data_IF_007711028518
#
_entry.id   IF_007711028518
#
_cell.length_a   1.000
_cell.length_b   1.000
_cell.length_c   1.000
_cell.angle_alpha   90.00
_cell.angle_beta   90.00
_cell.angle_gamma   90.00
#
_symmetry.space_group_name_H-M   'P 1'
#
loop_
_entity.id
_entity.type
_entity.pdbx_description
1 polymer ?
#
# COMPACT_ATOMS: atom_id res chain seq x y z
N UNK A 1 8.25 16.97 18.34
CA UNK A 1 8.63 16.81 16.92
C UNK A 1 7.48 17.92 16.67
N UNK A 2 8.12 18.58 15.30
CA UNK A 2 6.70 19.58 14.86
C UNK A 2 7.42 19.16 13.05
N UNK A 3 6.17 19.89 12.39
CA UNK A 3 6.27 19.46 10.60
C UNK A 3 7.58 19.59 9.90
N UNK A 4 8.44 20.50 10.33
CA UNK A 4 9.99 21.41 9.85
C UNK A 4 10.78 20.11 10.34
N UNK A 5 10.83 19.89 11.37
CA UNK A 5 11.65 19.21 11.97
C UNK A 5 11.48 17.57 11.08
N UNK A 6 10.44 17.15 11.52
CA UNK A 6 10.02 15.75 10.14
C UNK A 6 10.38 16.04 9.29
N UNK A 7 10.11 16.95 8.01
CA UNK A 7 10.24 17.04 7.08
C UNK A 7 12.06 17.14 6.80
N UNK A 8 12.81 17.63 7.71
CA UNK A 8 14.40 17.61 7.46
C UNK A 8 15.08 16.07 8.20
N UNK A 9 13.93 15.70 9.23
CA UNK A 9 14.57 14.27 9.53
C UNK A 9 14.23 13.05 8.32
N UNK A 10 13.40 13.06 7.82
CA UNK A 10 13.12 12.18 6.61
C UNK A 10 14.35 12.94 5.23
N UNK A 11 14.77 14.01 4.87
CA UNK A 11 15.28 14.21 3.71
C UNK A 11 16.71 13.78 4.78
N UNK A 12 16.99 13.44 5.49
CA UNK A 12 18.76 13.47 5.93
C UNK A 12 18.49 11.42 5.65
N UNK A 13 17.40 10.95 5.95
CA UNK A 13 17.42 9.34 6.27
C UNK A 13 17.15 8.87 4.32
N UNK A 14 15.94 9.48 3.79
CA UNK A 14 15.38 9.16 2.92
C UNK A 14 15.76 10.22 1.63
N UNK A 15 17.06 10.71 1.64
CA UNK A 15 17.15 11.77 0.68
C UNK A 15 18.52 11.25 -0.56
N UNK A 16 18.65 11.78 -1.61
CA UNK A 16 19.81 11.26 -2.52
C UNK A 16 20.97 10.09 -1.36
N UNK A 17 21.58 10.67 -0.64
CA UNK A 17 22.24 10.37 0.14
C UNK A 17 22.18 9.55 1.07
N UNK A 18 21.56 7.95 1.30
CA UNK A 18 21.49 6.99 2.03
C UNK A 18 22.26 6.26 2.90
N UNK A 19 23.52 7.10 3.16
CA UNK A 19 24.37 7.12 3.88
C UNK A 19 24.09 6.64 5.79
N UNK A 20 23.19 7.92 6.05
CA UNK A 20 22.69 7.56 7.32
C UNK A 20 21.66 6.34 7.46
N UNK A 21 20.77 6.13 6.61
CA UNK A 21 20.18 5.20 6.49
C UNK A 21 20.88 3.61 6.68
N UNK A 22 21.32 3.63 5.91
CA UNK A 22 22.29 2.30 5.84
C UNK A 22 23.19 2.37 7.32
N UNK A 23 23.50 3.12 7.76
CA UNK A 23 24.50 3.08 9.17
C UNK A 23 23.33 2.69 10.10
N UNK A 24 22.65 3.10 10.25
CA UNK A 24 20.80 3.16 11.12
C UNK A 24 20.50 2.10 11.02
N UNK A 25 20.09 1.51 9.69
CA UNK A 25 19.91 -0.14 9.61
C UNK A 25 20.70 -0.94 10.04
N UNK A 26 22.20 -1.07 9.38
CA UNK A 26 23.08 -1.97 10.11
C UNK A 26 23.40 -1.66 11.72
N UNK A 27 22.60 -0.99 12.41
CA UNK A 27 22.82 -0.81 13.57
C UNK A 27 22.14 -1.04 14.18
N UNK A 28 20.58 -2.14 13.73
CA UNK A 28 18.83 -1.97 14.50
C UNK A 28 19.41 -3.14 15.13
N UNK A 29 18.78 -3.30 15.96
CA UNK A 29 18.73 -4.27 16.87
C UNK A 29 17.23 -4.92 16.98
N UNK A 30 16.86 -6.46 15.81
CA UNK A 30 15.83 -6.91 15.97
C UNK A 30 15.53 -7.99 17.31
N UNK A 31 15.29 -7.84 18.40
CA UNK A 31 15.44 -8.30 19.45
C UNK A 31 13.61 -9.26 19.73
N UNK A 32 12.69 -8.51 19.15
CA UNK A 32 11.66 -8.91 19.24
C UNK A 32 10.85 -8.98 21.01
N UNK A 33 11.85 -8.18 21.55
CA UNK A 33 11.20 -7.56 22.94
C UNK A 33 10.26 -6.50 22.58
N UNK A 34 10.52 -5.49 21.92
CA UNK A 34 9.53 -4.41 21.43
C UNK A 34 8.16 -5.11 20.83
N UNK A 35 7.62 -6.45 20.16
CA UNK A 35 6.77 -6.79 20.08
C UNK A 35 5.97 -7.05 21.12
N UNK A 36 6.75 -7.75 22.35
CA UNK A 36 5.69 -7.83 23.30
C UNK A 36 5.46 -6.55 24.64
N UNK A 37 6.36 -5.93 24.35
CA UNK A 37 6.12 -4.34 25.26
C UNK A 37 4.96 -3.87 24.50
N UNK A 38 4.74 -3.49 23.12
CA UNK A 38 4.06 -3.18 22.59
C UNK A 38 2.50 -3.78 22.33
N UNK A 39 2.51 -5.62 22.62
CA UNK A 39 1.08 -6.16 23.10
C UNK A 39 0.33 -5.53 24.37
N UNK A 40 1.80 -5.07 25.21
CA UNK A 40 1.23 -4.84 26.52
C UNK A 40 0.13 -3.60 26.16
N UNK A 41 1.30 -2.26 25.56
CA UNK A 41 0.31 -1.11 25.66
C UNK A 41 -0.77 -1.22 25.01
N UNK A 42 -1.41 -1.44 23.51
CA UNK A 42 -2.12 -1.78 23.07
C UNK A 42 -2.79 -2.28 23.60
N UNK A 43 -2.97 -3.53 24.68
CA UNK A 43 -3.99 -4.33 25.68
C UNK A 43 -4.09 -2.92 26.55
N UNK A 44 -3.61 -1.95 26.63
CA UNK A 44 -4.22 -1.00 27.81
C UNK A 44 -5.02 -0.15 26.77
N UNK A 45 -5.09 0.32 25.58
CA UNK A 45 -5.80 0.74 24.97
C UNK A 45 -7.18 0.27 24.42
N UNK A 46 -7.42 -1.03 24.10
CA UNK A 46 -8.36 -1.36 23.81
C UNK A 46 -8.81 -3.24 24.88
N UNK A 47 -9.67 -3.42 24.53
CA UNK A 47 -10.02 -5.28 24.46
C UNK A 47 -9.87 -6.08 23.42
N UNK A 48 -10.14 -5.24 22.47
CA UNK A 48 -10.49 -5.64 20.78
C UNK A 48 -9.52 -6.86 20.27
N UNK A 49 -9.56 -7.89 19.64
CA UNK A 49 -8.41 -8.38 18.76
C UNK A 49 -7.64 -7.04 17.88
N UNK A 50 -6.08 -7.25 18.13
CA UNK A 50 -5.13 -6.61 17.46
C UNK A 50 -3.68 -7.82 16.97
N UNK A 51 -3.42 -7.68 15.68
CA UNK A 51 -2.14 -7.81 15.11
C UNK A 51 -1.00 -7.08 15.41
N UNK A 52 -0.02 -7.58 15.57
CA UNK A 52 1.65 -6.43 15.22
C UNK A 52 2.24 -7.45 14.01
N UNK A 53 2.75 -6.50 12.90
CA UNK A 53 2.75 -6.78 11.79
C UNK A 53 4.65 -6.09 11.30
N UNK A 54 5.66 -6.97 10.88
CA UNK A 54 7.11 -6.36 10.87
C UNK A 54 6.73 -5.84 9.63
N UNK A 55 7.35 -4.79 8.27
CA UNK A 55 7.38 -4.77 7.31
C UNK A 55 8.43 -5.10 6.73
N UNK A 56 9.60 -4.93 7.34
CA UNK A 56 10.90 -4.92 6.78
C UNK A 56 11.05 -6.62 6.35
N UNK A 57 11.45 -6.82 5.63
CA UNK A 57 12.11 -8.29 4.81
C UNK A 57 12.70 -8.76 5.77
N UNK A 58 11.96 -10.31 5.96
CA UNK A 58 12.67 -11.42 6.90
C UNK A 58 14.23 -11.93 6.59
N UNK A 59 14.14 -11.65 5.33
CA UNK A 59 16.00 -12.16 5.03
C UNK A 59 16.84 -10.46 5.65
N UNK A 60 16.19 -9.77 5.02
CA UNK A 60 17.51 -8.25 5.58
C UNK A 60 17.49 -8.43 7.48
N UNK A 61 16.00 -8.25 7.75
CA UNK A 61 16.66 -9.00 9.42
C UNK A 61 17.33 -10.33 9.68
N UNK A 62 17.09 -11.27 9.20
CA UNK A 62 18.09 -12.41 9.44
C UNK A 62 19.43 -12.02 9.09
N UNK A 63 19.73 -11.52 7.62
CA UNK A 63 21.16 -11.14 7.87
C UNK A 63 21.60 -9.64 8.72
N UNK A 64 21.30 -8.84 8.96
CA UNK A 64 21.05 -7.89 10.33
C UNK A 64 21.73 -8.98 11.69
N UNK A 65 21.39 -10.04 12.17
CA UNK A 65 21.03 -10.84 13.28
C UNK A 65 21.95 -10.81 12.82
N UNK A 66 22.71 -11.93 11.68
CA UNK A 66 23.44 -12.74 11.46
C UNK A 66 24.87 -11.98 10.97
N UNK A 67 24.86 -10.73 11.29
CA UNK A 67 26.30 -9.61 10.38
C UNK A 67 26.30 -9.98 9.27
N UNK A 68 25.57 -10.72 8.30
CA UNK A 68 25.99 -11.20 7.16
C UNK A 68 25.38 -9.90 6.42
N UNK A 69 26.30 -8.20 6.51
CA UNK A 69 25.56 -7.54 5.89
C UNK A 69 25.70 -6.98 4.50
N UNK A 70 27.05 -8.09 3.75
CA UNK A 70 27.05 -8.15 2.20
C UNK A 70 26.14 -8.86 1.71
N UNK A 71 25.06 -9.49 2.16
CA UNK A 71 23.80 -10.25 1.89
C UNK A 71 22.64 -9.19 1.73
N UNK A 72 22.48 -8.32 2.07
CA UNK A 72 21.58 -6.97 1.94
C UNK A 72 21.61 -6.42 0.66
N UNK A 73 20.30 -6.10 0.13
CA UNK A 73 20.17 -5.20 -1.00
C UNK A 73 19.48 -4.11 -0.55
N UNK A 74 20.25 -3.10 -0.62
CA UNK A 74 20.44 -1.80 0.29
C UNK A 74 19.58 -0.86 -0.46
N UNK A 75 19.16 -1.15 -1.50
CA UNK A 75 18.38 -0.24 -1.96
C UNK A 75 17.09 -1.14 -2.40
N UNK A 76 16.97 -2.03 -1.92
CA UNK A 76 15.28 -2.99 -1.70
C UNK A 76 15.37 -3.50 -0.11
N UNK A 77 15.31 -2.76 0.64
CA UNK A 77 15.19 -3.02 2.42
C UNK A 77 13.75 -3.36 2.91
N UNK A 78 12.93 -2.67 1.65
CA UNK A 78 11.18 -3.25 1.82
C UNK A 78 11.08 -1.63 2.94
N UNK A 79 9.74 -2.18 3.16
CA UNK A 79 9.33 -0.78 4.80
C UNK A 79 9.90 -1.16 6.04
N UNK A 80 10.50 0.27 6.24
CA UNK A 80 11.48 1.32 7.01
C UNK A 80 10.38 1.21 8.15
N UNK A 81 8.88 0.49 8.00
CA UNK A 81 7.70 -0.02 9.45
C UNK A 81 7.47 -1.00 9.33
N UNK A 82 6.34 -0.72 10.88
CA UNK A 82 5.67 -1.76 11.37
C UNK A 82 4.13 -1.38 11.51
N UNK A 83 3.45 -2.40 11.65
CA UNK A 83 1.69 -1.83 12.11
C UNK A 83 1.14 -2.69 12.88
N UNK A 84 0.23 -2.09 13.50
CA UNK A 84 -0.46 -2.33 14.09
C UNK A 84 -1.90 -2.73 13.45
N UNK A 85 -2.61 -3.48 13.28
CA UNK A 85 -4.17 -3.81 13.08
C UNK A 85 -4.96 -4.17 14.09
N UNK A 86 -6.02 -3.11 14.45
CA UNK A 86 -6.94 -3.23 15.47
C UNK A 86 -8.28 -3.61 15.01
N UNK A 87 -9.29 -4.36 15.18
CA UNK A 87 -10.34 -4.82 14.81
C UNK A 87 -11.25 -4.32 15.63
N UNK A 88 -12.54 -2.92 15.32
CA UNK A 88 -12.82 -2.38 15.53
C UNK A 88 -14.42 -2.91 16.13
N UNK A 89 -14.94 -4.46 15.29
CA UNK A 89 -15.99 -4.23 15.62
C UNK A 89 -15.63 -5.33 17.27
N UNK A 90 -16.86 -4.78 17.52
CA UNK A 90 -16.86 -5.29 19.12
C UNK A 90 -17.92 -7.00 19.26
N UNK A 91 -18.04 -7.22 18.35
CA UNK A 91 -19.44 -8.71 18.30
C UNK A 91 -18.24 -9.89 18.20
N UNK A 92 -16.56 -9.34 18.02
CA UNK A 92 -15.67 -10.36 17.36
C UNK A 92 -14.53 -9.93 18.82
N UNK A 93 -14.47 -11.42 19.56
CA UNK A 93 -13.43 -11.36 20.38
C UNK A 93 -12.03 -12.42 20.43
N UNK A 94 -12.13 -12.93 18.96
CA UNK A 94 -10.88 -13.82 18.61
C UNK A 94 -10.48 -13.60 17.73
N UNK A 95 -9.15 -13.21 17.34
CA UNK A 95 -8.63 -12.98 16.11
C UNK A 95 -8.76 -14.59 14.80
N UNK A 96 -9.48 -13.90 13.94
CA UNK A 96 -9.21 -15.23 12.49
C UNK A 96 -7.62 -14.60 12.13
N UNK A 97 -7.64 -15.21 10.64
CA UNK A 97 -6.68 -14.64 9.91
C UNK A 97 -7.52 -13.21 9.52
N UNK A 98 -6.18 -12.27 9.14
CA UNK A 98 -6.81 -11.34 8.61
C UNK A 98 -7.13 -10.84 7.07
N UNK A 99 -8.01 -11.76 6.91
CA UNK A 99 -8.22 -12.22 5.46
C UNK A 99 -10.06 -12.31 5.17
N UNK A 100 -10.37 -12.84 4.11
CA UNK A 100 -12.03 -13.36 3.88
C UNK A 100 -12.38 -13.71 4.40
N UNK A 101 -11.87 -14.80 5.71
CA UNK A 101 -12.67 -15.34 7.04
C UNK A 101 -13.18 -14.78 7.46
N UNK A 102 -12.15 -13.46 8.14
CA UNK A 102 -12.71 -12.45 8.57
C UNK A 102 -13.59 -11.38 8.43
N UNK A 103 -13.57 -10.97 7.13
CA UNK A 103 -14.48 -10.17 6.34
C UNK A 103 -16.11 -10.65 5.91
N UNK A 104 -15.75 -11.99 6.10
CA UNK A 104 -17.43 -13.20 6.26
C UNK A 104 -18.04 -12.86 7.36
N UNK A 105 -16.82 -12.93 8.54
CA UNK A 105 -17.88 -13.61 9.76
C UNK A 105 -18.04 -12.14 10.29
N UNK A 106 -17.67 -10.89 10.28
CA UNK A 106 -18.37 -9.74 10.35
C UNK A 106 -19.30 -8.99 9.42
N UNK A 107 -19.40 -9.53 8.45
CA UNK A 107 -19.79 -8.78 7.28
C UNK A 107 -19.42 -7.69 6.35
N UNK A 108 -18.42 -6.86 7.79
CA UNK A 108 -18.19 -5.88 7.38
C UNK A 108 -16.88 -5.94 8.53
N UNK A 109 -15.25 -5.88 7.70
CA UNK A 109 -14.35 -6.25 8.95
C UNK A 109 -14.11 -4.72 9.38
N UNK A 110 -14.03 -3.97 9.98
CA UNK A 110 -13.47 -2.36 10.39
C UNK A 110 -12.50 -2.32 11.35
N UNK A 111 -11.31 -1.92 10.65
CA UNK A 111 -9.68 -1.92 10.87
C UNK A 111 -9.06 -0.53 11.19
N UNK A 112 -8.42 -0.38 12.70
CA UNK A 112 -7.63 0.38 12.31
C UNK A 112 -6.32 -0.03 11.99
N UNK A 113 -6.03 0.46 11.26
CA UNK A 113 -4.27 0.07 10.89
C UNK A 113 -3.42 1.35 11.55
N UNK A 114 -2.18 1.09 12.33
CA UNK A 114 -1.18 2.11 12.42
C UNK A 114 -0.14 1.40 11.65
N UNK A 115 0.61 2.67 11.25
CA UNK A 115 1.93 2.62 10.34
C UNK A 115 2.58 3.25 11.86
N UNK A 116 3.79 2.65 12.05
CA UNK A 116 5.02 3.08 12.78
C UNK A 116 6.35 3.02 12.12
N UNK A 117 6.76 4.02 11.91
CA UNK A 117 8.32 3.70 11.59
C UNK A 117 9.60 3.74 13.15
N UNK A 118 10.48 2.34 12.07
CA UNK A 118 10.96 2.10 12.96
C UNK A 118 12.61 3.19 13.57
N UNK A 119 12.83 4.11 12.68
CA UNK A 119 14.24 5.40 12.65
C UNK A 119 13.64 6.51 13.38
N UNK A 120 12.16 7.00 13.01
CA UNK A 120 12.08 8.01 13.64
C UNK A 120 10.60 7.82 13.73
N UNK A 121 10.61 8.55 15.09
CA UNK A 121 9.38 7.92 16.01
C UNK A 121 8.17 8.81 15.72
N UNK A 122 7.43 8.35 14.64
CA UNK A 122 6.58 8.41 13.67
C UNK A 122 5.90 8.14 13.83
N UNK A 123 4.28 7.98 13.50
CA UNK A 123 3.53 7.29 13.48
C UNK A 123 2.31 7.73 12.31
N UNK A 124 1.64 6.83 11.78
CA UNK A 124 0.14 7.55 11.11
C UNK A 124 -1.40 6.33 11.46
N UNK A 125 -2.43 6.38 10.80
CA UNK A 125 -2.99 6.02 11.14
C UNK A 125 -4.32 5.66 9.59
N UNK A 126 -4.65 4.57 9.55
CA UNK A 126 -5.29 4.26 8.02
C UNK A 126 -6.87 3.61 8.75
N UNK A 127 -7.69 4.05 8.94
CA UNK A 127 -9.11 3.31 8.88
C UNK A 127 -10.52 3.50 7.73
N UNK A 128 -9.98 1.74 7.63
CA UNK A 128 -10.18 1.35 6.61
C UNK A 128 -11.25 -0.01 7.17
N UNK A 129 -12.42 -0.67 5.94
CA UNK A 129 -12.93 -2.13 6.52
C UNK A 129 -12.72 -3.02 5.04
N UNK A 130 -12.66 -4.01 5.50
CA UNK A 130 -12.89 -5.11 4.66
C UNK A 130 -14.24 -5.69 4.42
N UNK A 131 -14.78 -5.99 3.38
CA UNK A 131 -15.39 -7.10 2.71
C UNK A 131 -15.53 -8.29 1.65
N UNK A 132 -15.99 -9.12 1.83
CA UNK A 132 -15.41 -10.25 1.15
C UNK A 132 -17.20 -10.47 0.49
N UNK A 133 -17.66 -10.88 -0.83
CA UNK A 133 -18.39 -11.28 -1.54
C UNK A 133 -18.20 -12.89 -2.01
N UNK A 134 -18.74 -13.46 -0.87
CA UNK A 134 -18.56 -15.24 -1.80
C UNK A 134 -19.45 -15.41 -2.65
N UNK A 135 -20.48 -14.73 -3.15
CA UNK A 135 -21.29 -15.23 -4.30
C UNK A 135 -20.34 -14.47 -5.54
N UNK A 136 -19.67 -13.55 -5.94
CA UNK A 136 -19.09 -12.95 -6.86
C UNK A 136 -17.54 -12.89 -6.61
N UNK A 137 -16.99 -13.15 -5.62
CA UNK A 137 -15.58 -13.85 -5.08
C UNK A 137 -14.97 -12.59 -5.60
N UNK A 138 -15.02 -11.24 -4.10
CA UNK A 138 -14.57 -10.72 -4.77
C UNK A 138 -14.21 -10.02 -3.29
N UNK A 139 -12.90 -8.91 -2.94
CA UNK A 139 -12.66 -8.19 -1.88
C UNK A 139 -13.39 -6.44 -2.28
N UNK A 140 -13.85 -5.89 -1.25
CA UNK A 140 -14.17 -4.68 -1.16
C UNK A 140 -13.47 -4.12 -0.05
N UNK A 141 -12.58 -2.96 -0.41
CA UNK A 141 -12.13 -2.38 0.76
C UNK A 141 -12.04 -1.05 0.35
N UNK A 142 -12.35 -0.41 1.94
CA UNK A 142 -12.92 1.05 1.83
C UNK A 142 -12.70 2.24 3.17
N UNK A 143 -12.59 2.95 3.21
CA UNK A 143 -12.49 4.26 3.61
C UNK A 143 -13.47 3.80 4.95
N UNK A 144 -13.27 4.21 6.23
CA UNK A 144 -14.30 4.47 7.27
C UNK A 144 -14.66 5.99 7.80
N UNK A 145 -15.69 6.54 6.99
CA UNK A 145 -15.94 7.78 6.93
C UNK A 145 -16.88 8.09 8.28
N UNK A 146 -17.80 7.00 8.68
CA UNK A 146 -17.97 7.58 9.96
C UNK A 146 -17.79 6.34 11.62
N UNK A 147 -17.24 6.60 12.46
CA UNK A 147 -17.33 6.00 13.31
C UNK A 147 -18.41 5.74 14.39
N UNK A 148 -18.59 4.69 14.89
CA UNK A 148 -19.67 4.14 16.12
C UNK A 148 -18.32 5.00 17.56
N UNK A 149 -19.47 5.04 18.66
CA UNK A 149 -18.73 5.84 19.43
C UNK A 149 -17.78 4.74 20.71
N UNK A 150 -17.61 3.87 20.63
CA UNK A 150 -16.95 2.29 21.14
C UNK A 150 -15.50 3.15 20.25
N UNK A 151 -15.82 3.02 18.96
CA UNK A 151 -14.43 2.83 18.14
C UNK A 151 -13.73 4.09 18.18
N UNK A 152 -14.27 5.31 18.63
CA UNK A 152 -13.80 6.40 18.67
C UNK A 152 -12.71 6.64 20.12
N UNK A 153 -13.80 5.93 21.54
CA UNK A 153 -12.96 5.60 22.76
C UNK A 153 -11.89 4.93 22.41
N UNK A 154 -11.78 4.00 21.30
CA UNK A 154 -9.86 3.11 20.67
C UNK A 154 -9.46 4.11 20.10
N UNK A 155 -9.49 4.81 19.32
CA UNK A 155 -8.84 5.44 18.43
C UNK A 155 -8.04 6.82 19.54
N UNK A 156 -8.95 7.21 20.56
CA UNK A 156 -8.43 8.28 21.05
C UNK A 156 -7.50 7.40 22.29
N UNK A 157 -8.33 6.55 22.45
CA UNK A 157 -6.80 5.59 24.06
C UNK A 157 -5.47 5.83 23.11
N UNK A 158 -5.60 4.98 22.08
CA UNK A 158 -4.25 4.60 20.58
C UNK A 158 -3.61 5.86 20.92
N UNK A 159 -4.40 7.16 20.44
CA UNK A 159 -3.89 8.65 20.57
C UNK A 159 -2.88 9.09 21.43
N UNK A 160 -3.56 8.80 22.64
CA UNK A 160 -3.25 9.57 23.93
C UNK A 160 -2.21 8.23 24.25
N UNK A 161 -1.92 6.87 24.00
CA UNK A 161 -0.77 5.93 24.39
C UNK A 161 0.39 6.46 23.55
N UNK A 162 0.16 6.90 21.90
CA UNK A 162 1.58 7.22 20.87
C UNK A 162 1.90 8.41 21.90
N UNK A 163 0.80 9.48 21.65
CA UNK A 163 1.44 10.79 22.29
C UNK A 163 2.43 10.61 24.06
N UNK A 164 2.09 10.08 24.78
CA UNK A 164 2.48 9.87 26.15
C UNK A 164 4.47 9.21 26.12
N UNK A 165 4.05 8.32 24.49
CA UNK A 165 5.37 7.68 24.12
C UNK A 165 6.35 8.76 23.50
N UNK A 166 5.85 10.06 23.27
CA UNK A 166 6.43 11.14 22.34
C UNK A 166 7.03 10.76 20.68
N UNK A 167 5.61 10.10 20.71
CA UNK A 167 5.52 9.80 19.13
C UNK A 167 4.80 11.11 17.94
N UNK A 168 5.30 11.26 17.26
CA UNK A 168 5.14 12.34 16.54
C UNK A 168 3.65 11.65 15.45
N UNK A 169 2.31 11.87 15.32
CA UNK A 169 1.51 11.75 14.35
C UNK A 169 1.33 12.42 13.45
N UNK A 170 1.52 12.02 12.10
CA UNK A 170 1.79 12.24 10.85
C UNK A 170 0.42 12.32 10.25
N UNK A 171 -0.18 12.98 9.80
CA UNK A 171 -1.97 13.04 9.40
C UNK A 171 -1.77 13.05 7.93
N UNK A 172 -3.12 12.26 7.77
CA UNK A 172 -3.18 11.46 6.03
C UNK A 172 -2.64 12.82 5.11
N UNK A 173 -2.92 13.49 4.85
CA UNK A 173 -2.69 15.08 4.37
C UNK A 173 -1.53 15.64 4.08
N UNK A 174 -0.21 15.26 5.10
CA UNK A 174 0.90 15.68 5.45
C UNK A 174 1.91 13.94 4.89
N UNK A 175 1.00 13.18 5.05
CA UNK A 175 2.07 11.44 4.95
C UNK A 175 1.73 11.71 3.35
N UNK A 176 0.95 12.74 2.45
CA UNK A 176 0.55 12.01 1.11
C UNK A 176 1.61 13.40 0.58
N UNK A 177 1.85 14.37 1.31
CA UNK A 177 2.76 15.48 0.69
C UNK A 177 3.94 14.96 0.01
N UNK A 178 4.21 15.07 -1.40
CA UNK A 178 5.57 14.79 -2.03
C UNK A 178 6.45 16.38 -1.48
N UNK A 179 7.80 15.31 -1.96
CA UNK A 179 9.03 16.51 -1.59
C UNK A 179 9.82 15.95 -2.43
N UNK A 180 10.45 17.01 -3.39
CA UNK A 180 11.42 16.88 -4.27
C UNK A 180 12.90 16.73 -3.28
N UNK A 181 13.77 15.71 -3.53
CA UNK A 181 14.48 15.52 -2.91
C UNK A 181 14.87 14.26 -1.95
N UNK A 182 13.14 13.39 -1.79
CA UNK A 182 12.71 12.23 -1.09
C UNK A 182 13.16 11.29 -2.13
N UNK A 183 13.37 10.13 -1.94
CA UNK A 183 13.41 8.57 -2.44
C UNK A 183 13.07 7.95 -1.80
N UNK A 184 11.99 6.34 -2.29
CA UNK A 184 11.74 5.43 -1.61
C UNK A 184 12.29 4.28 -2.54
N UNK A 185 12.07 2.71 -2.36
CA UNK A 185 12.52 1.58 -2.90
C UNK A 185 11.76 1.95 -4.34
N UNK A 186 10.54 2.40 -4.34
CA UNK A 186 9.86 2.61 -5.69
C UNK A 186 9.68 3.82 -6.23
N UNK A 187 9.63 4.90 -5.65
CA UNK A 187 10.30 6.23 -6.23
C UNK A 187 11.57 6.53 -6.52
N UNK A 188 12.45 6.51 -7.88
CA UNK A 188 13.94 6.51 -7.70
C UNK A 188 13.83 8.29 -8.22
N UNK A 189 12.21 9.02 -8.80
CA UNK A 189 12.90 9.96 -9.80
C UNK A 189 12.99 11.46 -8.50
N UNK A 190 13.09 10.76 -6.88
CA UNK A 190 13.44 12.11 -6.30
C UNK A 190 11.68 12.93 -5.98
N UNK A 191 10.50 12.37 -5.77
CA UNK A 191 9.75 13.32 -5.65
C UNK A 191 8.52 12.45 -4.95
N UNK A 192 9.21 11.05 -3.83
CA UNK A 192 8.30 10.62 -3.15
C UNK A 192 7.17 11.39 -2.31
N UNK A 193 6.13 10.85 -1.55
CA UNK A 193 5.94 11.10 -0.67
C UNK A 193 6.27 10.56 1.15
N UNK A 194 6.07 11.60 1.83
CA UNK A 194 6.21 11.09 3.57
C UNK A 194 5.67 9.90 3.48
N UNK A 195 4.67 9.40 3.13
CA UNK A 195 4.38 7.66 3.09
C UNK A 195 5.18 6.91 2.58
N UNK A 196 5.28 7.54 1.51
CA UNK A 196 6.50 6.36 0.94
C UNK A 196 7.60 5.98 1.65
N UNK A 197 7.91 7.12 2.60
CA UNK A 197 9.62 7.55 3.06
C UNK A 197 9.29 6.44 4.17
N UNK A 198 8.71 6.88 5.10
CA UNK A 198 8.32 6.80 6.45
C UNK A 198 7.50 5.72 7.19
N UNK A 199 6.69 5.40 5.83
CA UNK A 199 5.95 3.80 6.21
C UNK A 199 5.85 3.03 5.27
N UNK A 200 5.13 2.98 4.07
CA UNK A 200 5.09 2.26 2.78
C UNK A 200 5.07 2.64 1.44
N UNK A 201 5.47 2.26 0.81
CA UNK A 201 5.66 2.53 -0.73
C UNK A 201 5.01 1.37 -1.68
N UNK A 202 4.81 0.68 -0.97
CA UNK A 202 3.85 -0.24 -1.95
C UNK A 202 2.65 -0.70 -1.52
N UNK A 203 2.55 -0.32 -0.23
CA UNK A 203 0.78 0.19 0.85
C UNK A 203 0.46 1.75 0.18
N UNK A 204 -0.89 1.98 0.52
CA UNK A 204 -1.33 3.51 0.62
C UNK A 204 -2.63 3.28 1.81
N UNK A 205 -2.84 4.90 1.36
CA UNK A 205 -4.36 4.60 2.53
C UNK A 205 -4.92 4.24 1.59
N UNK A 206 -6.20 4.05 2.60
CA UNK A 206 -7.58 3.68 1.61
C UNK A 206 -8.47 5.24 1.51
N UNK A 207 -8.40 5.63 0.19
CA UNK A 207 -9.00 6.99 0.04
C UNK A 207 -10.33 6.89 -0.62
N UNK A 208 -10.79 5.83 -1.29
CA UNK A 208 -12.13 5.60 -1.67
C UNK A 208 -12.28 4.49 -1.55
N UNK A 209 -13.08 3.45 -2.45
CA UNK A 209 -13.43 2.40 -2.55
C UNK A 209 -12.68 1.25 -3.58
N UNK A 210 -12.15 -0.07 -3.19
CA UNK A 210 -11.37 -0.72 -3.89
C UNK A 210 -11.96 -2.23 -4.11
N UNK A 211 -12.14 -2.52 -5.65
CA UNK A 211 -13.00 -3.99 -5.15
C UNK A 211 -12.12 -4.68 -5.90
N UNK A 212 -11.77 -5.77 -5.79
CA UNK A 212 -10.80 -6.52 -6.02
C UNK A 212 -11.29 -8.30 -6.81
N UNK A 213 -10.92 -9.01 -7.99
CA UNK A 213 -11.51 -10.47 -7.88
C UNK A 213 -10.35 -11.08 -6.65
N UNK A 214 -10.97 -12.09 -6.50
CA UNK A 214 -9.89 -13.25 -5.98
C UNK A 214 -9.29 -13.96 -6.29
N UNK A 215 -7.76 -14.07 -6.38
CA UNK A 215 -7.15 -14.92 -7.54
C UNK A 215 -6.97 -16.02 -6.79
N UNK A 216 -7.52 -16.36 -5.66
CA UNK A 216 -7.25 -18.25 -5.51
C UNK A 216 -8.26 -18.95 -5.71
N UNK A 217 -9.36 -18.64 -6.91
CA UNK A 217 -10.28 -19.29 -7.67
C UNK A 217 -9.66 -19.58 -9.11
N UNK A 218 -8.78 -18.94 -9.64
CA UNK A 218 -8.08 -19.18 -10.65
C UNK A 218 -8.01 -20.69 -11.61
N UNK A 219 -7.14 -21.89 -10.17
CA UNK A 219 -7.13 -23.51 -10.35
C UNK A 219 -8.85 -23.33 -10.94
N UNK A 220 -9.91 -23.23 -10.30
CA UNK A 220 -11.52 -23.69 -10.36
C UNK A 220 -12.30 -23.09 -11.48
N UNK A 221 -11.19 -22.81 -12.43
CA UNK A 221 -11.44 -22.13 -14.01
C UNK A 221 -12.78 -21.03 -13.61
N UNK A 222 -12.52 -20.06 -12.47
CA UNK A 222 -13.12 -18.66 -12.37
C UNK A 222 -12.22 -17.54 -12.58
N UNK A 223 -12.75 -16.46 -13.12
CA UNK A 223 -11.73 -15.86 -13.60
C UNK A 223 -10.52 -16.05 -14.73
N UNK A 224 -11.35 -17.12 -15.87
CA UNK A 224 -10.06 -17.54 -17.14
C UNK A 224 -10.66 -17.03 -17.96
N UNK A 225 -10.69 -16.34 -19.47
CA UNK A 225 -11.38 -16.02 -20.23
C UNK A 225 -11.21 -17.54 -21.42
N UNK A 226 -11.54 -17.09 -22.58
CA UNK A 226 -12.43 -18.19 -23.55
C UNK A 226 -10.29 -18.52 -24.13
N UNK A 227 -9.98 -17.48 -23.99
CA UNK A 227 -8.31 -17.88 -24.46
C UNK A 227 -7.52 -18.76 -23.26
N UNK A 228 -8.01 -18.69 -21.96
CA UNK A 228 -7.40 -19.84 -21.27
C UNK A 228 -6.53 -18.61 -20.37
N UNK A 229 -6.51 -17.04 -20.47
CA UNK A 229 -5.94 -16.11 -20.03
C UNK A 229 -6.56 -16.50 -18.36
N UNK A 230 -5.60 -16.23 -17.62
CA UNK A 230 -5.91 -15.90 -16.00
C UNK A 230 -6.01 -14.40 -15.75
N UNK A 231 -7.46 -14.05 -15.17
CA UNK A 231 -7.72 -12.54 -15.04
C UNK A 231 -7.65 -12.53 -13.59
N UNK A 232 -7.31 -11.29 -13.16
CA UNK A 232 -6.96 -10.67 -11.94
C UNK A 232 -7.77 -9.09 -12.45
N UNK A 233 -8.74 -8.44 -11.70
CA UNK A 233 -9.25 -6.93 -11.72
C UNK A 233 -9.28 -6.77 -10.53
N UNK A 234 -8.88 -5.09 -10.53
CA UNK A 234 -9.46 -3.63 -9.15
C UNK A 234 -10.10 -2.83 -9.95
N UNK A 235 -11.25 -2.70 -9.65
CA UNK A 235 -12.27 -1.63 -9.73
C UNK A 235 -12.02 -0.36 -8.61
N UNK A 236 -12.04 0.50 -8.81
CA UNK A 236 -11.64 1.66 -7.90
C UNK A 236 -13.24 3.07 -8.27
N UNK A 237 -13.08 3.36 -7.12
CA UNK A 237 -14.35 4.13 -6.78
C UNK A 237 -14.18 5.26 -5.71
N UNK A 238 -14.76 6.31 -6.07
CA UNK A 238 -14.58 7.34 -4.72
C UNK A 238 -15.67 6.72 -3.57
N UNK A 239 -15.90 7.86 -2.84
CA UNK A 239 -16.58 7.41 -1.44
C UNK A 239 -18.28 7.65 -1.21
N UNK A 240 -18.66 7.68 -2.56
CA UNK A 240 -19.82 7.93 -3.02
C UNK A 240 -20.07 6.69 -4.06
N UNK A 241 -19.27 6.09 -3.65
CA UNK A 241 -19.34 4.73 -5.00
C UNK A 241 -19.60 4.99 -6.45
N UNK A 242 -19.28 6.26 -6.76
CA UNK A 242 -19.15 6.47 -7.82
C UNK A 242 -17.97 5.31 -8.56
N UNK A 243 -18.26 4.83 -9.75
CA UNK A 243 -17.02 3.91 -10.25
C UNK A 243 -16.22 4.71 -10.99
N UNK A 244 -14.97 5.11 -10.88
CA UNK A 244 -13.51 5.81 -11.84
C UNK A 244 -13.29 4.86 -12.34
N UNK A 245 -12.58 3.83 -12.65
CA UNK A 245 -11.67 3.04 -13.20
C UNK A 245 -11.81 1.40 -13.15
N UNK A 246 -11.03 0.70 -14.07
CA UNK A 246 -10.72 -0.62 -13.52
C UNK A 246 -9.38 -0.84 -14.08
N UNK A 247 -8.50 -1.86 -13.91
CA UNK A 247 -7.37 -2.36 -13.79
C UNK A 247 -8.10 -3.71 -14.29
N UNK A 248 -7.16 -3.90 -14.90
CA UNK A 248 -7.01 -5.61 -15.36
C UNK A 248 -5.82 -6.50 -15.55
N UNK A 249 -5.20 -7.43 -15.24
CA UNK A 249 -4.86 -7.84 -15.41
C UNK A 249 -4.67 -9.13 -15.73
N UNK A 250 -4.24 -9.48 -17.35
CA UNK A 250 -4.42 -11.14 -18.06
C UNK A 250 -3.22 -11.85 -17.73
N UNK A 251 -2.91 -12.74 -17.21
CA UNK A 251 -1.95 -13.72 -16.91
C UNK A 251 -2.08 -14.62 -18.60
N UNK A 252 -1.28 -14.59 -19.27
CA UNK A 252 -0.98 -15.21 -20.50
C UNK A 252 -0.57 -16.37 -20.34
N UNK A 253 -0.33 -17.80 -21.43
CA UNK A 253 -0.04 -18.65 -21.29
C UNK A 253 1.76 -18.42 -21.43
N UNK A 254 1.93 -18.11 -22.38
CA UNK A 254 3.46 -17.34 -22.16
C UNK A 254 4.39 -16.57 -21.05
N UNK A 255 3.25 -16.11 -19.98
CA UNK A 255 4.06 -16.00 -19.15
C UNK A 255 3.74 -14.69 -19.54
N UNK A 256 3.56 -13.63 -20.44
CA UNK A 256 3.31 -12.71 -20.57
C UNK A 256 2.26 -12.05 -19.74
N UNK A 257 2.15 -10.88 -19.62
CA UNK A 257 1.37 -10.30 -18.84
C UNK A 257 0.76 -8.74 -19.34
N UNK A 258 -0.57 -8.66 -19.32
CA UNK A 258 -1.40 -7.67 -19.80
C UNK A 258 -1.98 -6.79 -18.83
N UNK A 259 -1.60 -5.58 -18.24
CA UNK A 259 -2.43 -4.80 -17.43
C UNK A 259 -3.21 -3.73 -18.61
N UNK A 260 -4.77 -4.09 -18.54
CA UNK A 260 -5.27 -2.73 -19.39
C UNK A 260 -5.83 -1.65 -17.89
N UNK A 261 -5.79 -0.75 -18.42
CA UNK A 261 -6.60 0.03 -17.24
C UNK A 261 -7.91 0.83 -18.50
N UNK A 262 -9.17 0.29 -17.69
CA UNK A 262 -10.39 0.88 -18.66
C UNK A 262 -10.85 1.80 -17.64
N UNK A 263 -11.85 2.96 -18.78
CA UNK A 263 -12.23 4.09 -18.17
C UNK A 263 -13.46 3.90 -17.69
N UNK A 264 -14.53 5.01 -16.85
CA UNK A 264 -16.00 4.29 -16.54
C UNK A 264 -16.93 4.25 -17.42
N UNK A 265 -16.80 4.30 -19.06
CA UNK A 265 -17.64 3.80 -20.14
C UNK A 265 -17.27 2.52 -20.73
N UNK A 266 -15.76 2.00 -19.97
CA UNK A 266 -15.08 0.61 -20.34
C UNK A 266 -14.26 0.75 -21.44
N UNK A 267 -13.91 2.12 -21.80
CA UNK A 267 -13.07 1.79 -22.88
C UNK A 267 -11.48 1.72 -22.62
N UNK A 268 -11.20 0.78 -23.49
CA UNK A 268 -8.72 0.71 -22.57
C UNK A 268 -8.61 1.81 -23.32
N UNK A 269 -8.08 2.68 -22.11
CA UNK A 269 -7.17 4.45 -22.14
C UNK A 269 -5.83 4.03 -22.06
N UNK A 270 -5.37 2.80 -21.75
CA UNK A 270 -3.94 2.53 -21.45
C UNK A 270 -3.62 0.96 -21.22
N UNK A 271 -2.94 0.38 -21.72
CA UNK A 271 -2.30 -0.89 -22.07
C UNK A 271 -1.03 -1.13 -21.73
N UNK A 272 -0.38 -2.14 -21.05
CA UNK A 272 1.38 -1.83 -20.28
C UNK A 272 1.43 -3.55 -20.44
N UNK A 273 2.19 -4.52 -21.03
CA UNK A 273 2.82 -5.29 -21.45
C UNK A 273 3.72 -5.18 -21.12
N UNK A 274 4.19 -6.85 -19.61
CA UNK A 274 4.95 -7.29 -19.49
C UNK A 274 5.15 -8.67 -20.15
N UNK A 275 6.61 -8.54 -21.24
CA UNK A 275 6.78 -10.07 -20.99
C UNK A 275 8.67 -9.85 -21.73
N UNK A 276 9.28 -11.02 -21.65
CA UNK A 276 10.92 -11.46 -22.05
C UNK A 276 10.60 -11.37 -23.29
N UNK A 277 12.19 -10.24 -23.75
CA UNK A 277 12.55 -10.87 -24.89
C UNK A 277 14.09 -10.47 -25.21
N UNK A 278 14.40 -11.55 -25.34
CA UNK A 278 15.67 -12.30 -25.66
C UNK A 278 16.10 -12.65 -24.05
N UNK A 279 17.16 -11.78 -23.83
CA UNK A 279 17.72 -12.06 -22.58
C UNK A 279 17.43 -11.17 -21.67
N UNK A 280 16.69 -10.08 -21.99
CA UNK A 280 15.79 -9.07 -20.87
C UNK A 280 14.70 -9.53 -20.95
N UNK A 281 14.71 -10.01 -19.45
CA UNK A 281 13.71 -10.27 -18.34
C UNK A 281 12.15 -9.18 -17.89
N UNK A 282 11.21 -9.47 -18.27
CA UNK A 282 10.29 -8.60 -17.30
C UNK A 282 10.17 -7.28 -17.86
N UNK A 283 10.52 -7.15 -19.09
CA UNK A 283 10.42 -5.70 -19.81
C UNK A 283 8.90 -5.56 -20.47
N UNK A 284 8.79 -3.74 -19.58
CA UNK A 284 7.64 -3.32 -19.42
C UNK A 284 7.24 -2.21 -20.96
N UNK A 285 6.54 -2.28 -21.82
CA UNK A 285 5.97 -1.56 -22.81
C UNK A 285 4.46 -1.25 -22.38
N UNK A 286 4.43 0.22 -22.57
CA UNK A 286 3.39 0.87 -22.31
C UNK A 286 2.70 1.34 -23.63
N UNK A 287 1.52 1.60 -23.67
CA UNK A 287 0.77 2.17 -24.90
C UNK A 287 -0.35 3.20 -23.67
N UNK A 288 -0.48 4.02 -24.21
CA UNK A 288 -0.99 5.03 -23.24
C UNK A 288 -2.51 5.45 -24.61
N UNK A 289 -3.34 5.10 -24.96
CA UNK A 289 -4.06 5.57 -26.12
C UNK A 289 -4.71 6.59 -26.13
N UNK A 290 -4.84 7.34 -25.04
CA UNK A 290 -5.30 8.41 -24.92
C UNK A 290 -4.12 10.24 -25.32
N UNK A 291 -2.87 9.89 -24.70
CA UNK A 291 -2.09 10.01 -25.15
C UNK A 291 -1.49 10.19 -27.02
N UNK A 292 -1.31 8.79 -27.54
CA UNK A 292 -1.05 8.80 -28.36
C UNK A 292 -2.34 9.35 -29.98
N UNK A 293 -3.97 9.34 -29.27
CA UNK A 293 -4.62 10.18 -29.96
C UNK A 293 -4.63 11.73 -29.99
N UNK A 294 -4.56 12.03 -28.50
CA UNK A 294 -3.82 13.69 -28.73
C UNK A 294 -3.05 14.09 -29.47
N UNK A 295 -1.67 13.05 -29.57
CA UNK A 295 -0.74 13.74 -30.51
C UNK A 295 -1.18 13.67 -31.88
N UNK A 296 -2.09 12.80 -32.28
CA UNK A 296 -2.77 12.67 -33.55
C UNK A 296 -3.22 13.61 -34.12
N UNK A 297 -4.40 14.22 -33.59
CA UNK A 297 -4.72 14.87 -33.64
C UNK A 297 -4.76 16.37 -33.91
N UNK A 298 -3.37 17.13 -32.34
CA UNK A 298 -2.86 18.20 -32.60
C UNK A 298 -1.68 17.71 -33.77
N UNK A 299 -1.23 16.88 -34.07
CA UNK A 299 -0.55 16.74 -35.26
C UNK A 299 -1.54 17.18 -36.91
N UNK A 300 -2.41 16.79 -36.94
CA UNK A 300 -3.48 17.21 -37.95
C UNK A 300 -3.93 18.41 -37.98
N UNK A 301 -3.85 18.80 -36.84
CA UNK A 301 -4.29 20.49 -36.63
C UNK A 301 -3.08 21.20 -37.16
N UNK A 302 -2.09 20.92 -36.98
CA UNK A 302 -1.09 21.40 -37.24
C UNK A 302 -0.52 21.61 -38.82
N UNK A 303 -0.86 20.49 -39.40
CA UNK A 303 -1.23 20.15 -40.83
C UNK A 303 -2.17 20.56 -41.57
N UNK A 304 -3.16 20.84 -41.11
CA UNK A 304 -4.65 22.03 -41.62
C UNK A 304 -3.80 23.28 -41.82
N UNK A 305 -3.35 23.98 -40.01
CA UNK A 305 -2.79 25.24 -40.49
C UNK A 305 -1.49 25.37 -41.31
N UNK A 306 -0.94 24.62 -41.94
CA UNK A 306 0.16 24.47 -43.08
C UNK A 306 -0.34 24.45 -44.27
N UNK A 307 -1.41 24.60 -44.24
CA UNK A 307 -2.33 24.18 -46.02
C UNK A 307 -3.27 25.32 -46.08
N UNK A 308 -3.63 26.27 -45.17
CA UNK A 308 -4.06 27.41 -44.96
C UNK A 308 -3.31 28.75 -45.45
#
# INVERSE_FOLDING_TARGET
>A
MNQKQLIQETLKYFGKDKKLLRKTILGFTFEGKETKEWKKRINTCTTHPFTIQNNIFDCTVKSIRDKNYHQIQMDYLGDLSWNIKILLNSNVQSGYDWDKKLAIKCGQARILEIYINYIIPVYTINLYYICYDSKENYYEFGKITKMEKHEKIILDNVLKCFDSLGYFYVSEELASKKYKGLFSDCNLEGNASLFDCLFSDVHRYQIGIEKFSDPSFWDKGLNVDSTGAKIFWREYYDLNRNFLYRKEYRYLKLKDVLLLTMDQTGHITKVNVWRDVGKLKHREFELDILKVFKRRNSNFSQNLKKKS
#
